data_IF_844445930998
#
_entry.id   IF_844445930998
#
_cell.length_a   1.000
_cell.length_b   1.000
_cell.length_c   1.000
_cell.angle_alpha   90.00
_cell.angle_beta   90.00
_cell.angle_gamma   90.00
#
_symmetry.space_group_name_H-M   'P 1'
#
loop_
_entity.id
_entity.type
_entity.pdbx_description
1 polymer ?
#
# COMPACT_ATOMS: atom_id res chain seq x y z
N UNK A 1 16.67 -17.55 -21.05
CA UNK A 1 14.83 -17.50 -20.55
C UNK A 1 15.25 -16.17 -19.62
N UNK A 2 14.40 -14.90 -20.48
CA UNK A 2 14.81 -13.61 -19.71
C UNK A 2 14.52 -13.53 -18.13
N UNK A 3 14.92 -12.38 -18.03
CA UNK A 3 14.08 -12.26 -16.30
C UNK A 3 13.01 -12.25 -15.89
N UNK A 4 12.54 -13.02 -14.99
CA UNK A 4 11.09 -12.75 -14.85
C UNK A 4 11.16 -11.41 -14.08
N UNK A 5 9.80 -10.91 -14.52
CA UNK A 5 9.73 -9.37 -13.73
C UNK A 5 9.27 -9.64 -12.72
N UNK A 6 9.22 -8.60 -11.70
CA UNK A 6 8.10 -8.74 -10.23
C UNK A 6 6.75 -8.67 -10.92
N UNK A 7 5.76 -7.46 -11.62
CA UNK A 7 5.06 -8.11 -11.99
C UNK A 7 4.59 -9.43 -12.65
N UNK A 8 5.50 -10.31 -13.61
CA UNK A 8 4.97 -11.12 -13.97
C UNK A 8 5.09 -12.34 -12.38
N UNK A 9 5.51 -12.26 -11.59
CA UNK A 9 5.66 -13.06 -10.40
C UNK A 9 4.41 -12.67 -9.51
N UNK A 10 4.23 -11.62 -8.98
CA UNK A 10 2.96 -11.50 -8.79
C UNK A 10 1.92 -11.29 -8.95
N UNK A 11 1.30 -11.64 -10.51
CA UNK A 11 0.35 -11.89 -10.81
C UNK A 11 0.70 -13.48 -11.72
N UNK A 12 0.95 -14.39 -11.43
CA UNK A 12 1.23 -15.84 -11.68
C UNK A 12 0.19 -16.44 -10.83
N UNK A 13 -0.76 -16.59 -11.80
CA UNK A 13 -1.73 -17.46 -10.86
C UNK A 13 -1.77 -18.92 -11.31
N UNK A 14 -0.97 -19.19 -12.07
CA UNK A 14 -0.58 -20.88 -12.70
C UNK A 14 -0.21 -21.86 -10.94
N UNK A 15 -1.35 -22.96 -11.57
CA UNK A 15 -1.06 -23.86 -10.33
C UNK A 15 0.53 -23.78 -9.13
N UNK A 16 1.48 -23.74 -10.06
CA UNK A 16 2.31 -23.86 -9.28
C UNK A 16 2.77 -22.89 -8.37
N UNK A 17 2.95 -21.98 -8.75
CA UNK A 17 2.54 -20.25 -7.76
C UNK A 17 1.51 -20.36 -6.99
N UNK A 18 0.38 -21.02 -6.93
CA UNK A 18 -0.50 -20.98 -6.19
C UNK A 18 -0.23 -22.19 -4.82
N UNK A 19 0.26 -23.43 -5.80
CA UNK A 19 1.20 -24.38 -4.41
C UNK A 19 1.83 -23.81 -3.69
N UNK A 20 2.71 -23.18 -4.17
CA UNK A 20 4.20 -22.74 -3.26
C UNK A 20 3.51 -21.71 -2.55
N UNK A 21 2.54 -20.87 -2.55
CA UNK A 21 2.01 -19.92 -1.92
C UNK A 21 1.36 -20.62 -0.97
N UNK A 22 0.70 -21.59 -1.29
CA UNK A 22 -0.30 -22.46 -0.02
C UNK A 22 0.46 -22.78 1.29
N UNK A 23 1.41 -23.55 0.33
CA UNK A 23 2.98 -24.29 1.65
C UNK A 23 3.66 -23.43 2.45
N UNK A 24 4.13 -22.05 1.52
CA UNK A 24 4.30 -21.30 2.66
C UNK A 24 3.31 -20.74 3.95
N UNK A 25 2.43 -20.31 3.14
CA UNK A 25 1.23 -19.52 4.34
C UNK A 25 0.79 -20.91 5.35
N UNK A 26 1.05 -21.83 5.21
CA UNK A 26 0.65 -23.20 6.02
C UNK A 26 1.66 -23.48 6.70
N UNK A 27 3.31 -23.37 6.26
CA UNK A 27 4.43 -23.47 7.33
C UNK A 27 4.44 -22.13 8.31
N UNK A 28 3.95 -20.66 7.78
CA UNK A 28 3.48 -19.40 8.74
C UNK A 28 2.06 -19.36 9.29
N UNK A 29 1.37 -20.58 9.28
CA UNK A 29 -0.02 -20.64 10.59
C UNK A 29 -0.14 -20.46 11.52
N UNK A 30 0.67 -21.40 12.39
CA UNK A 30 1.48 -21.22 13.62
C UNK A 30 1.53 -20.23 14.27
N UNK A 31 2.15 -19.51 13.66
CA UNK A 31 2.52 -17.97 14.24
C UNK A 31 1.90 -17.25 13.41
N UNK A 32 0.88 -17.31 13.34
CA UNK A 32 0.01 -15.94 13.18
C UNK A 32 -1.05 -16.03 13.62
N UNK A 33 -1.44 -14.76 14.38
CA UNK A 33 -2.12 -14.41 15.25
C UNK A 33 -3.72 -13.98 15.17
N UNK A 34 -3.62 -13.72 13.47
CA UNK A 34 -5.20 -13.75 12.78
C UNK A 34 -4.86 -13.29 11.05
N UNK A 35 -5.97 -13.44 10.36
CA UNK A 35 -5.92 -13.08 9.30
C UNK A 35 -6.86 -12.04 9.08
N UNK A 36 -6.23 -10.72 9.10
CA UNK A 36 -7.01 -9.50 9.28
C UNK A 36 -6.64 -8.48 8.09
N UNK A 37 -7.49 -7.71 7.84
CA UNK A 37 -7.45 -6.59 6.78
C UNK A 37 -7.45 -5.33 7.46
N UNK A 38 -8.17 -4.83 8.69
CA UNK A 38 -8.68 -3.68 8.97
C UNK A 38 -8.09 -3.63 10.69
N UNK A 39 -8.14 -4.21 11.39
CA UNK A 39 -7.70 -4.21 12.62
C UNK A 39 -6.47 -4.92 12.80
N UNK A 40 -5.37 -5.11 12.13
CA UNK A 40 -4.03 -5.32 12.69
C UNK A 40 -3.46 -4.35 12.77
N UNK A 41 -3.55 -3.16 12.73
CA UNK A 41 -2.85 -2.26 13.30
C UNK A 41 -3.12 -2.03 14.42
N UNK A 42 -4.30 -1.92 15.12
CA UNK A 42 -4.58 -1.83 16.29
C UNK A 42 -3.70 -3.11 17.70
N UNK A 43 -3.71 -3.94 16.26
CA UNK A 43 -2.83 -5.51 17.86
C UNK A 43 -1.61 -4.63 17.87
N UNK A 44 -1.25 -4.02 16.65
CA UNK A 44 0.79 -3.41 16.70
C UNK A 44 0.67 -2.81 18.14
N UNK A 45 -0.26 -1.34 18.09
CA UNK A 45 -0.39 -0.25 19.01
C UNK A 45 -0.49 -1.50 20.37
N UNK A 46 -1.15 -2.01 20.81
CA UNK A 46 -1.79 -2.88 21.78
C UNK A 46 -0.56 -3.60 22.26
N UNK A 47 0.38 -3.48 21.05
CA UNK A 47 2.00 -5.29 21.63
C UNK A 47 1.12 -6.01 21.73
N UNK A 48 -0.18 -6.72 21.04
CA UNK A 48 -0.37 -8.03 20.93
C UNK A 48 0.24 -9.29 19.79
N UNK A 49 0.76 -8.46 18.60
CA UNK A 49 1.46 -8.88 17.61
C UNK A 49 2.83 -8.09 17.64
N UNK A 50 4.13 -8.66 16.74
CA UNK A 50 5.18 -8.60 16.52
C UNK A 50 5.34 -7.62 15.21
N UNK A 51 4.64 -8.25 14.40
CA UNK A 51 4.81 -7.92 12.85
C UNK A 51 3.33 -7.77 12.03
N UNK A 52 2.59 -7.08 11.16
CA UNK A 52 1.63 -6.88 10.96
C UNK A 52 1.96 -6.71 9.02
N UNK A 53 1.28 -7.40 8.45
CA UNK A 53 1.03 -7.05 6.49
C UNK A 53 0.29 -6.08 6.73
N UNK A 54 0.10 -5.06 6.08
CA UNK A 54 -0.44 -3.75 6.60
C UNK A 54 -0.56 -3.04 5.19
N UNK A 55 -0.84 -1.97 4.89
CA UNK A 55 -1.27 -0.92 3.92
C UNK A 55 -0.43 0.09 4.65
N UNK A 56 0.49 1.10 3.38
CA UNK A 56 1.32 2.07 3.93
C UNK A 56 0.50 3.28 5.00
N UNK A 57 -0.89 3.93 4.75
CA UNK A 57 -1.56 4.39 5.53
C UNK A 57 -1.93 4.24 6.61
N UNK A 58 -1.64 2.68 6.97
CA UNK A 58 -2.30 2.00 8.42
C UNK A 58 -1.16 2.03 9.06
N UNK A 59 0.00 2.22 8.43
CA UNK A 59 1.18 2.19 9.18
C UNK A 59 1.47 3.37 9.64
N UNK A 60 1.31 4.41 8.91
CA UNK A 60 1.29 5.75 9.46
C UNK A 60 0.45 5.73 10.89
N UNK A 61 -0.72 5.63 10.34
CA UNK A 61 -1.41 6.16 11.43
C UNK A 61 -1.14 4.73 13.04
N UNK A 62 -0.92 3.59 12.69
CA UNK A 62 -0.13 2.80 13.93
C UNK A 62 1.08 3.49 14.35
N UNK A 63 2.01 4.14 13.56
CA UNK A 63 3.20 4.34 14.26
C UNK A 63 3.09 5.39 14.78
N UNK A 64 2.26 6.50 14.65
CA UNK A 64 1.57 7.52 15.54
C UNK A 64 0.55 7.30 16.91
N UNK A 65 -0.02 6.40 17.12
CA UNK A 65 -0.83 6.15 17.73
C UNK A 65 -0.22 4.96 18.58
N UNK A 66 1.36 4.30 18.50
CA UNK A 66 2.17 3.75 19.46
C UNK A 66 3.10 4.55 19.65
N UNK A 67 3.25 5.88 18.92
CA UNK A 67 4.66 7.00 19.70
C UNK A 67 3.67 7.45 20.92
N UNK A 68 2.39 7.96 20.86
CA UNK A 68 1.65 8.42 21.87
C UNK A 68 2.00 7.50 23.26
N UNK A 69 2.63 5.95 23.40
CA UNK A 69 1.90 5.46 24.66
C UNK A 69 3.70 4.91 24.43
N UNK A 70 4.57 5.85 23.61
CA UNK A 70 5.93 5.29 23.99
C UNK A 70 6.16 3.66 23.22
N UNK A 71 5.79 3.64 22.27
CA UNK A 71 6.41 2.34 21.53
C UNK A 71 6.49 2.65 20.19
N UNK A 72 7.67 2.03 19.72
CA UNK A 72 7.99 2.06 18.39
C UNK A 72 7.91 1.70 17.23
N UNK A 73 7.22 1.62 16.43
CA UNK A 73 7.03 1.00 15.20
C UNK A 73 7.91 1.02 14.21
N UNK A 74 7.67 0.79 13.09
CA UNK A 74 8.64 0.60 11.71
C UNK A 74 8.14 0.22 11.12
N UNK A 75 7.97 0.71 9.51
CA UNK A 75 7.48 0.19 8.46
C UNK A 75 8.69 -0.12 7.23
N UNK A 76 8.42 -1.23 6.97
CA UNK A 76 9.31 -1.47 5.83
C UNK A 76 8.71 -2.25 4.44
N UNK A 77 8.94 -1.99 3.31
CA UNK A 77 8.92 -3.13 2.02
C UNK A 77 9.96 -3.56 1.54
N UNK A 78 9.46 -5.47 1.69
CA UNK A 78 10.79 -6.12 1.53
C UNK A 78 11.54 -5.87 0.42
N UNK A 79 12.88 -5.81 0.40
CA UNK A 79 13.21 -6.45 -0.42
C UNK A 79 13.30 -7.24 -1.81
N UNK A 80 12.31 -8.17 -1.68
CA UNK A 80 11.85 -8.92 -2.69
C UNK A 80 10.54 -8.35 -3.18
N UNK A 81 10.24 -7.06 -2.79
CA UNK A 81 9.07 -6.13 -3.28
C UNK A 81 7.46 -6.46 -2.48
N UNK A 82 6.53 -5.86 -3.43
CA UNK A 82 5.50 -5.23 -2.70
C UNK A 82 4.56 -4.85 -3.96
N UNK A 83 3.38 -4.86 -3.32
CA UNK A 83 2.79 -4.30 -4.14
C UNK A 83 2.32 -2.68 -4.53
N UNK A 84 1.96 -2.31 -4.99
CA UNK A 84 1.27 -0.23 -5.32
C UNK A 84 -0.23 -1.08 -5.85
N UNK A 85 -1.11 0.06 -5.45
CA UNK A 85 -2.12 0.14 -5.93
C UNK A 85 -2.64 1.58 -6.33
N UNK A 86 -3.58 1.74 -6.91
CA UNK A 86 -4.16 3.27 -7.26
C UNK A 86 -5.42 3.25 -6.78
N UNK A 87 -6.11 3.89 -5.62
CA UNK A 87 -7.65 4.41 -5.73
C UNK A 87 -8.02 5.43 -6.35
N UNK A 88 -9.53 5.42 -7.23
CA UNK A 88 -9.80 6.54 -7.72
C UNK A 88 -11.29 7.19 -7.83
N UNK A 89 -11.41 8.37 -7.91
CA UNK A 89 -12.66 8.38 -7.56
C UNK A 89 -13.70 7.93 -9.16
N UNK A 90 -14.75 7.85 -9.07
CA UNK A 90 -15.35 7.15 -10.29
C UNK A 90 -16.38 7.70 -10.39
N UNK A 91 -17.39 8.21 -11.57
CA UNK A 91 -18.51 8.41 -11.70
C UNK A 91 -19.71 7.28 -12.13
N UNK A 92 -20.41 6.45 -11.75
CA UNK A 92 -21.22 5.94 -12.36
C UNK A 92 -21.80 6.44 -13.29
N UNK A 93 -21.98 5.61 -14.53
CA UNK A 93 -22.55 6.31 -16.28
C UNK A 93 -24.07 6.39 -15.86
N UNK A 94 -24.87 5.71 -14.85
CA UNK A 94 -26.10 6.50 -14.45
C UNK A 94 -26.73 7.32 -13.41
N UNK A 95 -25.20 7.65 -13.00
CA UNK A 95 -25.44 8.77 -12.02
C UNK A 95 -26.17 10.30 -12.57
N UNK A 96 -27.01 10.73 -11.69
CA UNK A 96 -27.96 11.62 -11.86
C UNK A 96 -27.33 13.29 -11.59
N UNK A 97 -26.68 13.35 -10.65
CA UNK A 97 -25.60 14.49 -10.31
C UNK A 97 -24.79 14.70 -10.73
N UNK A 98 -24.36 14.27 -12.09
CA UNK A 98 -22.45 14.22 -13.20
C UNK A 98 -22.01 15.15 -12.47
N UNK A 99 -22.15 16.56 -12.65
CA UNK A 99 -22.15 17.77 -12.55
C UNK A 99 -21.43 18.24 -11.28
N UNK A 100 -22.52 17.82 -10.33
CA UNK A 100 -21.66 17.96 -8.74
C UNK A 100 -20.71 17.05 -8.16
N UNK A 101 -20.76 15.83 -9.30
CA UNK A 101 -19.83 14.83 -8.31
C UNK A 101 -18.41 15.07 -9.20
N UNK A 102 -18.48 15.85 -10.82
CA UNK A 102 -17.24 16.28 -11.22
C UNK A 102 -16.71 17.95 -10.33
N UNK A 103 -17.36 18.11 -9.68
CA UNK A 103 -17.19 20.10 -9.10
C UNK A 103 -16.57 19.16 -7.39
N UNK A 104 -17.10 18.22 -7.20
CA UNK A 104 -16.21 17.12 -5.66
C UNK A 104 -14.95 16.70 -6.61
N UNK A 105 -14.68 15.49 -7.40
CA UNK A 105 -13.61 15.51 -7.30
C UNK A 105 -12.60 16.73 -8.02
N UNK A 106 -12.68 17.55 -8.35
CA UNK A 106 -12.00 18.31 -8.51
C UNK A 106 -11.72 19.35 -7.49
N UNK A 107 -12.80 19.73 -6.71
CA UNK A 107 -12.27 20.22 -5.31
C UNK A 107 -11.59 18.93 -4.64
N UNK A 108 -11.42 17.96 -4.59
CA UNK A 108 -10.62 16.98 -4.15
C UNK A 108 -9.12 17.25 -4.34
N UNK A 109 -8.79 17.32 -5.97
CA UNK A 109 -7.59 17.40 -6.45
C UNK A 109 -7.21 19.05 -6.06
N UNK A 110 -7.33 19.91 -5.41
CA UNK A 110 -6.95 21.16 -5.12
C UNK A 110 -5.88 20.73 -4.11
N UNK A 111 -4.51 21.46 -3.98
CA UNK A 111 -3.31 20.96 -3.58
C UNK A 111 -3.66 21.17 -1.82
N UNK A 112 -4.49 22.43 -1.33
CA UNK A 112 -4.92 22.39 0.18
C UNK A 112 -6.35 21.42 0.99
N UNK A 113 -6.60 20.63 -0.22
CA UNK A 113 -7.52 19.81 0.12
C UNK A 113 -6.72 18.82 0.34
N UNK A 114 -6.29 18.16 -0.57
CA UNK A 114 -5.23 16.90 -0.75
C UNK A 114 -4.52 16.68 0.29
N UNK A 115 -3.55 17.98 0.79
CA UNK A 115 -2.75 17.97 1.30
C UNK A 115 -3.37 17.37 2.95
N UNK A 116 -4.88 18.36 3.32
CA UNK A 116 -5.62 17.95 4.51
C UNK A 116 -5.79 16.52 4.32
N UNK A 117 -6.80 16.04 3.36
CA UNK A 117 -7.00 14.79 3.04
C UNK A 117 -5.69 13.48 3.52
N UNK A 118 -4.97 13.87 2.99
CA UNK A 118 -3.46 12.91 3.25
C UNK A 118 -3.21 13.14 5.01
N UNK A 119 -3.36 14.41 5.58
CA UNK A 119 -3.26 14.00 7.02
C UNK A 119 -4.25 13.32 7.89
N UNK A 120 -5.46 13.34 7.40
CA UNK A 120 -6.64 12.51 7.88
C UNK A 120 -6.86 11.30 7.60
N UNK A 121 -6.49 10.72 6.50
CA UNK A 121 -6.35 9.05 6.19
C UNK A 121 -4.62 8.86 6.60
N UNK A 122 -3.58 9.49 6.23
CA UNK A 122 -2.20 8.69 6.00
C UNK A 122 -1.81 8.72 4.70
N UNK A 123 -2.84 8.37 3.78
CA UNK A 123 -2.42 7.59 2.47
C UNK A 123 -1.87 8.98 1.70
N UNK A 124 -1.14 8.67 0.31
CA UNK A 124 -0.95 9.76 -0.50
C UNK A 124 -1.70 10.44 -1.48
N UNK A 125 -1.94 11.32 -1.48
CA UNK A 125 -2.32 12.00 -2.98
C UNK A 125 -1.53 11.78 -4.29
N UNK A 126 -2.47 11.33 -5.26
CA UNK A 126 -2.37 11.58 -6.64
C UNK A 126 -1.84 12.98 -7.83
N UNK A 127 -2.28 13.88 -6.40
CA UNK A 127 -1.94 15.50 -6.93
C UNK A 127 -0.27 15.90 -6.33
N UNK A 128 0.42 15.42 -7.87
CA UNK A 128 2.30 15.99 -7.58
C UNK A 128 2.05 17.50 -8.22
N UNK A 129 2.03 18.37 -7.08
CA UNK A 129 2.26 19.83 -6.90
C UNK A 129 3.70 20.33 -6.46
N UNK A 130 4.15 21.35 -7.24
CA UNK A 130 5.38 21.77 -5.89
C UNK A 130 4.46 22.02 -4.30
N UNK A 131 3.28 22.60 -3.95
CA UNK A 131 2.97 23.24 -3.29
C UNK A 131 2.51 21.61 -2.19
N UNK A 132 2.52 20.74 -2.51
CA UNK A 132 2.28 19.46 -1.73
C UNK A 132 3.98 19.10 -1.67
N UNK A 133 4.76 19.04 -2.67
CA UNK A 133 5.93 18.24 -2.52
C UNK A 133 7.06 19.47 -1.13
N UNK A 134 6.76 20.49 -1.22
CA UNK A 134 6.96 21.33 -0.27
C UNK A 134 6.38 21.33 1.14
N UNK A 135 4.90 21.08 1.18
CA UNK A 135 4.79 21.05 2.24
C UNK A 135 5.13 19.46 2.94
N UNK A 136 5.26 18.43 1.82
CA UNK A 136 6.14 17.51 2.79
C UNK A 136 7.50 17.29 3.03
N UNK A 137 8.43 18.07 2.60
CA UNK A 137 9.94 18.07 3.67
C UNK A 137 9.77 18.33 4.56
N UNK A 138 10.78 17.32 5.08
CA UNK A 138 10.92 17.59 6.30
C UNK A 138 12.69 17.51 6.95
N UNK A 139 12.92 18.65 6.68
CA UNK A 139 14.79 18.59 7.03
C UNK A 139 15.41 18.18 7.99
N UNK A 140 14.57 17.70 9.11
CA UNK A 140 14.92 16.87 10.11
C UNK A 140 15.23 15.29 10.06
N UNK A 141 14.83 14.97 8.94
CA UNK A 141 14.97 13.66 8.34
C UNK A 141 16.79 13.41 7.95
N UNK A 142 17.23 12.65 7.84
CA UNK A 142 18.55 12.02 7.76
C UNK A 142 18.68 11.56 6.35
N UNK A 143 17.58 11.01 5.44
CA UNK A 143 18.11 10.18 4.61
C UNK A 143 16.87 10.86 3.26
N UNK A 144 17.60 10.57 1.66
CA UNK A 144 16.93 11.58 1.05
C UNK A 144 16.39 10.59 0.08
N UNK A 145 15.43 10.67 -0.35
CA UNK A 145 14.56 10.02 -1.32
C UNK A 145 14.63 10.49 -2.69
N UNK A 146 14.54 9.86 -3.76
CA UNK A 146 14.68 9.89 -5.05
C UNK A 146 13.27 9.89 -5.65
N UNK A 147 12.33 11.14 -5.32
CA UNK A 147 10.89 10.85 -6.01
C UNK A 147 10.50 11.41 -7.46
N UNK A 148 11.86 11.50 -8.07
CA UNK A 148 11.51 12.30 -9.86
C UNK A 148 10.50 11.24 -10.48
N UNK A 149 9.94 10.10 -10.00
CA UNK A 149 9.20 9.70 -10.93
C UNK A 149 7.66 10.03 -10.18
N UNK A 150 7.29 10.39 -9.73
CA UNK A 150 6.32 11.51 -9.14
C UNK A 150 5.93 13.04 -8.85
N UNK A 151 6.95 13.69 -8.31
CA UNK A 151 7.16 14.92 -8.17
C UNK A 151 7.89 15.42 -10.31
N UNK A 152 8.74 14.83 -10.42
CA UNK A 152 9.42 15.18 -11.83
C UNK A 152 10.99 15.34 -11.28
N UNK A 153 11.80 15.53 -12.57
CA UNK A 153 13.13 15.26 -12.14
C UNK A 153 13.88 16.56 -11.10
N UNK A 154 13.14 17.79 -10.47
CA UNK A 154 13.72 18.56 -9.68
C UNK A 154 13.43 17.83 -8.35
N UNK A 155 12.51 16.65 -8.15
CA UNK A 155 12.80 15.97 -6.67
C UNK A 155 13.31 14.82 -7.08
N UNK A 156 14.71 14.37 -7.31
CA UNK A 156 15.53 13.70 -6.98
C UNK A 156 16.48 13.44 -6.14
N UNK A 157 16.21 14.45 -5.22
CA UNK A 157 16.97 14.48 -3.68
C UNK A 157 16.42 15.03 -2.83
N UNK A 158 14.96 14.55 -1.92
CA UNK A 158 14.15 15.30 -1.16
C UNK A 158 14.29 14.67 -0.21
N UNK A 159 14.32 15.16 1.55
CA UNK A 159 14.08 14.44 2.64
C UNK A 159 12.34 14.51 2.94
N UNK A 160 11.86 13.38 2.85
CA UNK A 160 10.37 13.05 3.01
C UNK A 160 10.38 11.86 3.74
N UNK A 161 9.26 11.62 4.80
CA UNK A 161 8.62 10.51 5.01
C UNK A 161 8.62 9.36 4.11
N UNK A 162 9.39 8.44 4.35
CA UNK A 162 9.77 7.06 3.15
C UNK A 162 8.61 6.22 3.12
N UNK A 163 7.52 6.44 4.47
CA UNK A 163 6.37 5.11 4.45
C UNK A 163 5.35 6.02 3.36
N UNK A 164 5.35 7.06 3.47
CA UNK A 164 4.41 8.21 2.99
C UNK A 164 4.88 8.10 1.51
N UNK A 165 6.16 8.29 0.94
CA UNK A 165 6.48 8.64 -0.20
C UNK A 165 8.09 7.69 -0.43
N UNK A 166 7.83 6.34 -0.68
CA UNK A 166 8.76 5.75 -0.83
C UNK A 166 10.22 6.09 -2.35
N UNK A 167 11.24 6.01 -1.67
CA UNK A 167 12.14 6.43 -2.95
C UNK A 167 11.77 5.12 -4.47
N UNK A 168 12.33 6.10 -5.49
CA UNK A 168 12.44 5.53 -6.83
C UNK A 168 12.81 3.69 -6.88
N UNK A 169 13.83 3.55 -6.04
CA UNK A 169 13.99 1.81 -5.47
C UNK A 169 13.23 0.82 -5.50
N UNK A 170 12.33 1.75 -4.31
CA UNK A 170 11.31 0.82 -3.66
C UNK A 170 10.34 0.60 -4.58
N UNK A 171 10.11 1.60 -5.27
CA UNK A 171 9.13 1.39 -6.44
C UNK A 171 9.17 0.40 -7.79
N UNK A 172 10.55 0.58 -8.23
CA UNK A 172 11.35 -0.46 -9.02
C UNK A 172 10.91 -1.88 -8.93
N UNK A 173 10.89 -2.28 -7.30
CA UNK A 173 10.51 -3.59 -7.09
C UNK A 173 9.12 -3.64 -6.55
N UNK A 174 8.31 -2.73 -6.85
CA UNK A 174 6.78 -2.78 -6.86
C UNK A 174 5.90 -3.21 -7.90
N UNK A 175 4.68 -4.12 -7.96
CA UNK A 175 3.89 -4.31 -9.22
C UNK A 175 2.42 -3.90 -8.58
N UNK A 176 1.62 -3.16 -9.84
CA UNK A 176 -0.05 -3.46 -9.44
C UNK A 176 -0.32 -5.17 -9.48
N UNK A 177 -1.07 -5.28 -8.91
CA UNK A 177 -1.83 -6.45 -8.90
C UNK A 177 -3.61 -6.68 -9.49
N UNK A 178 -2.97 -7.23 -10.51
CA UNK A 178 -4.54 -7.61 -11.68
C UNK A 178 -5.60 -8.25 -10.76
N UNK A 179 -6.53 -7.88 -11.72
CA UNK A 179 -7.72 -8.66 -11.31
C UNK A 179 -7.47 -9.60 -12.13
N UNK A 180 -8.41 -10.79 -11.72
CA UNK A 180 -8.44 -12.33 -12.63
C UNK A 180 -9.46 -12.40 -13.87
N UNK A 181 -8.45 -12.61 -14.71
CA UNK A 181 -8.94 -12.36 -16.30
C UNK A 181 -9.88 -13.78 -16.43
N UNK A 182 -10.39 -14.69 -15.74
CA UNK A 182 -11.67 -15.33 -15.80
C UNK A 182 -11.69 -16.41 -14.08
N UNK A 183 -12.94 -16.59 -13.87
CA UNK A 183 -13.36 -17.14 -12.87
C UNK A 183 -12.74 -18.38 -12.17
N UNK A 184 -11.94 -19.06 -13.08
CA UNK A 184 -11.53 -20.13 -12.91
C UNK A 184 -10.07 -19.75 -11.56
N UNK A 185 -9.57 -18.91 -12.04
CA UNK A 185 -7.98 -18.48 -11.68
C UNK A 185 -8.53 -17.87 -10.13
N UNK A 186 -9.73 -17.43 -9.77
CA UNK A 186 -10.31 -17.03 -8.67
C UNK A 186 -10.50 -18.09 -7.90
N UNK A 187 -11.25 -18.85 -8.51
CA UNK A 187 -11.48 -20.04 -7.86
C UNK A 187 -10.70 -20.70 -7.12
N UNK A 188 -9.47 -20.49 -7.98
CA UNK A 188 -8.03 -21.36 -7.71
C UNK A 188 -7.92 -21.14 -6.57
N UNK A 189 -8.09 -20.15 -6.21
CA UNK A 189 -7.27 -18.99 -5.09
C UNK A 189 -8.38 -18.63 -3.73
N UNK A 190 -9.20 -19.06 -4.41
CA UNK A 190 -10.21 -19.03 -2.81
C UNK A 190 -10.34 -20.54 -2.41
N UNK A 191 -10.25 -21.55 -2.92
CA UNK A 191 -9.71 -22.60 -2.29
C UNK A 191 -8.83 -22.75 -1.93
N UNK A 192 -7.79 -22.21 -2.15
CA UNK A 192 -6.36 -22.46 -1.75
C UNK A 192 -6.70 -21.52 -0.26
N UNK A 193 -7.07 -20.73 -0.25
CA UNK A 193 -7.80 -19.65 0.88
C UNK A 193 -8.16 -20.33 1.90
N UNK A 194 -9.27 -21.47 1.66
CA UNK A 194 -10.35 -21.92 2.14
C UNK A 194 -9.38 -23.25 2.53
N UNK A 195 -8.23 -23.99 2.19
CA UNK A 195 -7.29 -24.72 2.40
C UNK A 195 -6.74 -23.98 3.74
N UNK A 196 -5.82 -23.14 3.87
CA UNK A 196 -5.05 -22.62 4.59
C UNK A 196 -5.74 -22.22 5.92
N UNK A 197 -7.28 -21.68 6.04
CA UNK A 197 -7.72 -20.98 6.95
C UNK A 197 -8.68 -22.54 7.70
N UNK A 198 -8.87 -23.01 6.84
CA UNK A 198 -9.89 -24.10 7.35
C UNK A 198 -9.21 -25.18 8.00
N UNK A 199 -8.00 -25.63 7.89
CA UNK A 199 -6.59 -26.61 8.81
C UNK A 199 -6.92 -26.02 10.07
N UNK A 200 -7.37 -26.60 11.30
CA UNK A 200 -7.06 -26.42 12.11
C UNK A 200 -6.69 -27.71 13.08
#
# INVERSE_FOLDING_TARGET
KGEVTVEQLMNDNSHESIAKAEEQLKLMKPNIAGWEADFGKEMMTKGKVWMNFTWSGDAVWAIEEAAEVGVELDYVVPIEGSNVWFDGWVIPKYARNVKAASYFINYMCRPDIALRNMDAIGYVSAVATPEILEAKIDSTLENYSDLSYFFGPEADSVQVDPVQYPDKEVIKRCAVIRDFTNKEDLQKVLEMWSRVKGDN
#
